data_IF_001701818946
#
_entry.id   IF_001701818946
#
_cell.length_a   1.000
_cell.length_b   1.000
_cell.length_c   1.000
_cell.angle_alpha   90.00
_cell.angle_beta   90.00
_cell.angle_gamma   90.00
#
_symmetry.space_group_name_H-M   'P 1'
#
loop_
_entity.id
_entity.type
_entity.pdbx_description
1 polymer ?
#
# COMPACT_ATOMS: atom_id res chain seq x y z
N UNK A 1 -19.12 -3.10 -20.49
CA UNK A 1 -18.08 -3.84 -19.76
C UNK A 1 -16.87 -2.64 -19.41
N UNK A 2 -16.58 -2.99 -18.46
CA UNK A 2 -15.64 -1.98 -18.48
C UNK A 2 -14.12 -2.64 -18.33
N UNK A 3 -13.13 -2.69 -19.54
CA UNK A 3 -12.11 -2.95 -19.62
C UNK A 3 -11.16 -2.66 -18.05
N UNK A 4 -9.93 -4.09 -17.91
CA UNK A 4 -9.22 -3.63 -16.99
C UNK A 4 -8.88 -2.17 -16.97
N UNK A 5 -8.41 -1.81 -15.34
CA UNK A 5 -8.17 -0.69 -15.08
C UNK A 5 -6.28 -0.31 -15.02
N UNK A 6 -6.23 0.36 -15.65
CA UNK A 6 -4.56 1.08 -15.79
C UNK A 6 -4.24 1.36 -14.05
N UNK A 7 -3.28 0.44 -14.03
CA UNK A 7 -1.97 0.61 -13.19
C UNK A 7 -1.79 2.07 -12.33
N UNK A 8 -1.61 3.00 -13.23
CA UNK A 8 -1.56 4.53 -13.20
C UNK A 8 -2.85 5.35 -12.84
N UNK A 9 -4.16 4.73 -13.24
CA UNK A 9 -5.58 5.10 -12.58
C UNK A 9 -5.37 4.44 -10.90
N UNK A 10 -5.29 3.10 -10.78
CA UNK A 10 -5.04 2.80 -9.05
C UNK A 10 -4.12 3.15 -8.26
N UNK A 11 -2.61 3.82 -8.29
CA UNK A 11 -2.06 4.39 -7.74
C UNK A 11 -2.11 5.78 -7.91
N UNK A 12 -2.93 6.60 -8.66
CA UNK A 12 -3.51 7.93 -8.97
C UNK A 12 -4.42 7.70 -7.23
N UNK A 13 -5.15 6.91 -7.30
CA UNK A 13 -6.49 7.10 -6.76
C UNK A 13 -6.33 6.72 -5.01
N UNK A 14 -4.38 6.50 -4.42
CA UNK A 14 -4.46 6.43 -3.67
C UNK A 14 -2.88 7.42 -3.57
N UNK A 15 -2.86 8.02 -4.37
CA UNK A 15 -1.33 9.15 -4.46
C UNK A 15 -1.24 10.15 -3.31
N UNK A 16 -2.13 10.86 -2.54
CA UNK A 16 -2.10 11.77 -1.57
C UNK A 16 -2.80 11.09 -0.40
N UNK A 17 -2.10 11.85 0.55
CA UNK A 17 -2.29 11.45 2.15
C UNK A 17 -3.95 11.21 2.33
N UNK A 18 -4.56 12.28 2.38
CA UNK A 18 -6.12 11.90 2.69
C UNK A 18 -6.52 10.58 1.51
N UNK A 19 -6.43 10.72 0.36
CA UNK A 19 -6.42 9.41 -0.26
C UNK A 19 -6.42 8.08 -0.11
N UNK A 20 -5.01 8.03 0.74
CA UNK A 20 -4.38 6.78 0.91
C UNK A 20 -5.09 6.34 2.49
N UNK A 21 -5.20 7.25 3.47
CA UNK A 21 -5.79 7.54 5.23
C UNK A 21 -7.38 7.14 4.86
N UNK A 22 -8.06 7.46 3.88
CA UNK A 22 -9.23 6.51 3.39
C UNK A 22 -9.47 5.18 3.16
N UNK A 23 -8.40 4.92 1.50
CA UNK A 23 -8.16 3.34 1.76
C UNK A 23 -8.02 2.31 3.04
N UNK A 24 -7.06 2.92 3.81
CA UNK A 24 -6.57 2.15 5.04
C UNK A 24 -7.45 2.30 5.97
N UNK A 25 -8.72 3.20 6.13
CA UNK A 25 -9.50 3.16 7.31
C UNK A 25 -10.82 2.14 6.64
N UNK A 26 -11.18 2.17 5.22
CA UNK A 26 -11.77 1.24 4.97
C UNK A 26 -11.45 -0.01 5.58
N UNK A 27 -10.20 0.06 5.00
CA UNK A 27 -9.51 -1.73 5.00
C UNK A 27 -9.38 -2.25 6.43
N UNK A 28 -9.58 -1.16 7.67
CA UNK A 28 -9.57 -1.73 9.00
C UNK A 28 -10.88 -1.52 9.83
N UNK A 29 -11.68 -0.64 9.13
CA UNK A 29 -13.30 -0.46 10.03
C UNK A 29 -13.66 -0.76 9.02
N UNK A 30 -13.95 -1.52 7.65
CA UNK A 30 -15.48 -1.65 6.87
C UNK A 30 -16.44 -0.60 7.23
N UNK A 31 -16.42 0.42 7.33
CA UNK A 31 -17.22 1.52 7.86
C UNK A 31 -18.29 2.13 6.89
N UNK A 32 -19.34 3.15 7.77
CA UNK A 32 -20.30 3.32 6.89
C UNK A 32 -19.52 4.86 6.58
N UNK A 33 -20.43 5.42 5.39
CA UNK A 33 -19.64 6.95 5.45
C UNK A 33 -19.61 8.07 6.71
N UNK A 34 -20.46 7.62 7.28
CA UNK A 34 -20.07 8.93 8.81
C UNK A 34 -19.48 7.91 9.43
N UNK A 35 -18.89 7.10 9.96
CA UNK A 35 -17.79 6.23 10.54
C UNK A 35 -16.54 6.67 9.75
N UNK A 36 -16.00 6.81 8.10
CA UNK A 36 -15.14 7.30 7.89
C UNK A 36 -14.90 8.75 7.62
N UNK A 37 -16.23 9.56 7.40
CA UNK A 37 -15.74 10.34 7.52
C UNK A 37 -15.70 11.21 8.81
N UNK A 38 -16.08 10.65 9.46
CA UNK A 38 -15.36 11.13 11.56
C UNK A 38 -14.38 11.33 11.80
N UNK A 39 -13.54 9.91 10.98
CA UNK A 39 -12.25 10.37 11.30
C UNK A 39 -11.56 10.90 10.90
N UNK A 40 -11.87 11.23 9.38
CA UNK A 40 -11.10 12.17 8.25
C UNK A 40 -11.39 13.74 8.61
N UNK A 41 -10.14 14.50 8.50
CA UNK A 41 -10.35 16.57 9.01
C UNK A 41 -10.47 16.73 7.34
N UNK A 42 -11.27 16.55 6.46
CA UNK A 42 -11.48 16.82 5.19
C UNK A 42 -12.92 17.16 4.98
N UNK A 43 -13.25 18.55 4.29
CA UNK A 43 -14.79 18.30 3.77
C UNK A 43 -15.39 17.26 3.52
N UNK A 44 -16.27 17.58 3.11
CA UNK A 44 -17.42 16.96 2.51
C UNK A 44 -17.41 16.66 0.98
N UNK A 45 -17.05 17.32 0.36
CA UNK A 45 -16.23 17.27 -0.77
C UNK A 45 -15.27 16.66 -1.63
N UNK A 46 -14.75 16.86 -0.54
CA UNK A 46 -13.13 16.17 -0.73
C UNK A 46 -13.30 14.74 -0.16
N UNK A 47 -14.18 14.04 0.61
CA UNK A 47 -14.21 12.79 1.20
C UNK A 47 -14.69 12.40 -0.30
N UNK A 48 -15.86 13.08 -0.55
CA UNK A 48 -17.13 12.03 -1.91
C UNK A 48 -16.32 11.79 -3.11
N UNK A 49 -15.10 13.18 -3.50
CA UNK A 49 -14.33 12.92 -4.49
C UNK A 49 -13.55 11.74 -4.38
N UNK A 50 -12.77 11.51 -3.49
CA UNK A 50 -11.59 10.58 -2.90
C UNK A 50 -12.28 9.03 -2.96
N UNK A 51 -13.60 8.65 -2.47
CA UNK A 51 -14.48 7.96 -1.92
C UNK A 51 -14.59 7.15 -3.63
N UNK A 52 -15.15 8.48 -4.13
CA UNK A 52 -15.42 7.81 -5.98
C UNK A 52 -14.16 7.64 -6.81
N UNK A 53 -13.32 7.61 -6.06
CA UNK A 53 -11.86 7.45 -7.09
C UNK A 53 -11.50 6.10 -6.78
N UNK A 54 -11.30 5.86 -5.99
CA UNK A 54 -11.47 4.42 -5.21
C UNK A 54 -12.24 3.60 -4.90
N UNK A 55 -13.99 3.82 -5.53
CA UNK A 55 -14.72 3.17 -6.43
C UNK A 55 -14.61 2.47 -7.51
N UNK A 56 -14.55 3.55 -8.28
CA UNK A 56 -14.39 3.81 -10.03
C UNK A 56 -13.03 2.77 -10.37
N UNK A 57 -11.92 2.86 -9.49
CA UNK A 57 -10.47 2.19 -9.74
C UNK A 57 -10.77 0.97 -9.45
N UNK A 58 -11.53 0.50 -8.71
CA UNK A 58 -11.95 -1.09 -8.47
C UNK A 58 -11.25 -1.40 -6.80
N UNK A 59 -10.47 -0.52 -6.59
CA UNK A 59 -10.40 -0.47 -4.90
C UNK A 59 -11.23 -0.83 -3.80
N UNK A 60 -12.40 -0.20 -3.61
CA UNK A 60 -13.36 -0.82 -2.51
C UNK A 60 -14.51 -0.81 -3.38
N UNK A 61 -15.72 -1.27 -2.75
CA UNK A 61 -17.10 -1.76 -3.49
C UNK A 61 -18.02 -1.26 -1.47
N UNK A 62 -19.24 -0.45 -1.98
CA UNK A 62 -20.02 -0.69 -1.41
C UNK A 62 -21.12 -1.92 -1.22
N UNK A 63 -21.59 -1.99 -0.17
CA UNK A 63 -22.51 -3.19 0.20
C UNK A 63 -23.01 -2.79 1.74
N UNK A 64 -24.54 -2.89 1.24
CA UNK A 64 -25.34 -2.60 2.82
C UNK A 64 -24.96 -1.14 3.43
N UNK A 65 -24.55 -0.43 3.07
CA UNK A 65 -24.52 0.85 3.69
C UNK A 65 -22.80 0.79 4.29
N UNK A 66 -22.01 0.02 4.01
CA UNK A 66 -21.02 -0.30 4.86
C UNK A 66 -19.99 -0.55 2.62
N UNK A 67 -18.22 0.00 3.32
CA UNK A 67 -17.77 0.23 2.34
C UNK A 67 -16.42 -1.04 2.53
N UNK A 68 -15.59 -1.83 1.70
CA UNK A 68 -15.29 -2.72 1.87
C UNK A 68 -14.04 -3.07 0.32
N UNK A 69 -12.86 -3.13 1.00
CA UNK A 69 -12.38 -3.59 0.04
C UNK A 69 -12.57 -4.92 -0.90
N UNK A 70 -12.10 -4.67 -2.04
CA UNK A 70 -12.32 -6.01 -3.31
C UNK A 70 -11.39 -6.64 -3.25
N UNK A 71 -10.81 -7.72 -4.01
CA UNK A 71 -9.90 -8.18 -4.37
C UNK A 71 -8.63 -8.19 -4.98
N UNK A 72 -8.99 -6.58 -5.41
CA UNK A 72 -7.50 -5.91 -5.95
C UNK A 72 -7.91 -4.59 -4.66
N UNK A 73 -8.39 -3.98 -4.20
CA UNK A 73 -7.98 -3.89 -2.82
C UNK A 73 -7.74 -4.31 -2.26
N UNK A 74 -7.52 -5.17 -1.62
CA UNK A 74 -6.97 -6.65 -0.87
C UNK A 74 -5.25 -6.69 -1.04
N UNK A 75 -5.00 -6.95 -2.40
CA UNK A 75 -3.77 -6.79 -2.89
C UNK A 75 -2.53 -5.85 -3.06
N UNK A 76 -3.57 -4.65 -3.22
CA UNK A 76 -3.10 -3.08 -3.09
C UNK A 76 -2.77 -2.93 -1.95
N UNK A 77 -3.10 -3.03 -1.12
CA UNK A 77 -3.28 -2.64 0.05
C UNK A 77 -2.14 -3.72 1.18
N UNK A 78 -2.03 -4.73 0.61
CA UNK A 78 -0.69 -5.70 1.33
C UNK A 78 0.12 -4.97 0.84
N UNK A 79 0.50 -4.34 -0.44
CA UNK A 79 1.59 -3.69 -1.50
C UNK A 79 1.92 -2.57 -0.90
N UNK A 80 0.93 -1.55 -0.56
CA UNK A 80 1.25 -0.34 0.05
C UNK A 80 2.03 -0.40 1.41
N UNK A 81 1.17 -1.58 2.53
CA UNK A 81 1.59 -2.18 3.52
C UNK A 81 3.38 -2.30 3.45
N UNK A 82 3.54 -3.40 2.33
CA UNK A 82 4.93 -3.61 2.05
C UNK A 82 5.42 -2.51 2.18
N UNK A 83 5.27 -1.77 1.15
CA UNK A 83 6.23 -0.23 0.95
C UNK A 83 6.47 0.55 1.90
N UNK A 84 5.25 0.58 2.81
CA UNK A 84 5.14 1.39 4.30
C UNK A 84 6.53 1.13 5.19
N UNK A 85 6.31 -0.06 5.43
CA UNK A 85 7.48 -0.88 5.91
C UNK A 85 8.61 -1.16 5.67
N UNK A 86 8.65 -0.82 3.91
CA UNK A 86 10.47 -0.60 3.70
C UNK A 86 10.78 0.59 4.47
N UNK A 87 9.44 1.86 4.16
CA UNK A 87 10.03 3.11 4.45
C UNK A 87 10.07 3.32 6.29
N UNK A 88 9.73 2.57 6.85
CA UNK A 88 10.29 2.84 8.11
C UNK A 88 11.35 1.97 8.72
N UNK A 89 11.95 0.88 7.64
CA UNK A 89 13.46 0.46 7.77
C UNK A 89 13.98 1.01 7.03
N UNK A 90 14.35 2.54 6.35
CA UNK A 90 14.62 3.21 5.37
C UNK A 90 16.21 3.03 5.15
N UNK A 91 16.62 3.32 6.56
CA UNK A 91 18.38 2.79 7.08
C UNK A 91 18.82 1.50 6.27
N UNK A 92 18.04 0.47 7.09
CA UNK A 92 18.28 -0.72 6.60
C UNK A 92 18.24 -1.50 4.94
N UNK A 93 17.35 -0.70 4.11
CA UNK A 93 17.07 -0.79 2.55
C UNK A 93 18.15 0.08 2.33
N UNK A 94 19.01 1.11 2.59
CA UNK A 94 20.12 1.48 2.31
C UNK A 94 21.19 0.67 2.12
N UNK A 95 21.12 0.19 3.93
CA UNK A 95 22.75 -0.81 3.74
C UNK A 95 22.74 -2.33 2.71
N UNK A 96 21.50 -2.79 2.48
CA UNK A 96 21.34 -3.38 1.62
C UNK A 96 21.77 -3.23 0.09
N UNK A 97 21.50 -1.93 -0.21
CA UNK A 97 21.89 -0.83 -1.28
C UNK A 97 23.67 -1.31 -1.04
N UNK A 98 24.67 -0.86 0.09
CA UNK A 98 25.86 -0.66 0.13
C UNK A 98 26.41 -2.41 0.02
N UNK A 99 25.91 -3.08 -0.27
CA UNK A 99 26.65 -4.54 -0.08
C UNK A 99 26.26 -4.82 -1.44
N UNK A 100 25.32 -4.15 -2.62
CA UNK A 100 25.61 -4.57 -3.81
C UNK A 100 26.15 -3.74 -4.64
N UNK A 101 27.12 -2.79 -4.15
CA UNK A 101 28.13 -1.71 -4.58
C UNK A 101 29.86 -2.62 -3.91
N UNK A 102 30.08 -2.81 -2.74
CA UNK A 102 31.22 -4.11 -2.41
C UNK A 102 31.06 -5.34 -2.70
N UNK A 103 32.26 -5.12 -3.50
CA UNK A 103 32.75 -6.57 -4.46
C UNK A 103 33.38 -7.38 -3.15
N UNK A 104 33.54 -7.08 -2.59
CA UNK A 104 34.87 -8.10 -2.01
C UNK A 104 33.19 -9.32 -0.88
N UNK A 105 31.95 -8.95 -1.16
CA UNK A 105 30.93 -9.53 -0.63
C UNK A 105 30.85 -10.68 -1.73
N UNK A 106 30.54 -11.89 -1.30
CA UNK A 106 29.58 -13.02 -1.99
C UNK A 106 27.82 -12.81 -2.50
N UNK A 107 27.63 -13.35 -3.62
CA UNK A 107 26.46 -12.79 -3.85
C UNK A 107 25.57 -13.97 -2.82
N UNK A 108 26.47 -15.43 -2.34
CA UNK A 108 25.76 -15.77 -0.97
C UNK A 108 25.28 -14.93 0.09
N UNK A 109 26.34 -14.31 0.57
CA UNK A 109 27.18 -13.80 2.06
C UNK A 109 25.63 -12.51 2.11
N UNK A 110 25.91 -11.54 0.32
CA UNK A 110 24.90 -11.07 0.97
C UNK A 110 23.06 -11.07 1.02
N UNK A 111 22.86 -12.50 0.78
CA UNK A 111 21.85 -13.19 1.11
C UNK A 111 21.28 -13.13 2.49
N UNK A 112 22.56 -13.71 2.75
CA UNK A 112 22.43 -13.80 4.24
C UNK A 112 22.49 -12.58 5.06
N UNK A 113 23.48 -12.09 4.73
CA UNK A 113 22.96 -10.76 4.92
C UNK A 113 21.49 -9.99 5.11
N UNK A 114 20.96 -9.86 4.51
CA UNK A 114 19.66 -9.24 4.12
C UNK A 114 18.95 -9.88 4.84
N UNK A 115 18.91 -11.52 4.75
CA UNK A 115 17.74 -12.07 5.42
C UNK A 115 17.93 -11.67 7.08
N UNK A 116 19.11 -11.33 7.55
CA UNK A 116 19.16 -11.40 8.68
C UNK A 116 18.70 -9.40 8.89
N UNK A 117 18.97 -8.68 8.48
CA UNK A 117 18.91 -7.18 8.34
C UNK A 117 17.31 -7.12 8.24
N UNK A 118 16.56 -7.73 7.42
CA UNK A 118 15.37 -7.32 7.17
C UNK A 118 14.34 -8.53 7.38
N UNK A 119 13.27 -8.24 8.30
CA UNK A 119 12.65 -9.15 9.35
C UNK A 119 11.52 -9.25 8.32
N UNK A 120 10.62 -8.29 7.72
CA UNK A 120 9.48 -8.43 6.59
C UNK A 120 9.97 -9.38 5.84
N UNK A 121 9.02 -10.91 5.30
CA UNK A 121 8.90 -11.93 4.53
C UNK A 121 8.98 -11.20 2.99
N UNK A 122 7.65 -10.32 2.55
CA UNK A 122 7.50 -9.83 1.41
C UNK A 122 8.78 -8.77 0.77
N UNK A 123 9.41 -8.30 1.89
CA UNK A 123 10.51 -7.23 1.56
C UNK A 123 11.56 -8.61 1.38
N UNK A 124 11.99 -9.33 2.28
CA UNK A 124 12.69 -10.24 2.26
C UNK A 124 12.87 -10.99 0.58
N UNK A 125 11.73 -11.18 0.52
CA UNK A 125 11.42 -12.17 -0.98
C UNK A 125 11.99 -10.96 -2.22
N UNK A 126 11.82 -9.80 -2.29
CA UNK A 126 11.69 -8.96 -3.18
C UNK A 126 13.44 -8.57 -3.09
N UNK A 127 13.93 -8.75 -2.36
CA UNK A 127 15.23 -8.52 -2.21
C UNK A 127 16.94 -9.47 -2.74
N UNK A 128 15.28 -10.78 -2.20
CA UNK A 128 16.71 -12.02 -2.56
C UNK A 128 15.95 -12.42 -3.82
N UNK A 129 15.10 -11.98 -4.73
CA UNK A 129 14.78 -12.76 -6.31
C UNK A 129 16.65 -12.73 -6.60
#
# INVERSE_FOLDING_TARGET
MMGPVKISAVLDAISDDASLELFKLVALTNGTSDVLRSRMNITRKQYYSRLYKLIHCGLIKRKDNQYFLTALGRVMYDSQTTIENALSNYWKIKVVDSLGIAEEISLVDQKKLIETLIQDQGIKNILTK
#
